data_IF_418558690500
#
_entry.id   IF_418558690500
#
_cell.length_a   1.000
_cell.length_b   1.000
_cell.length_c   1.000
_cell.angle_alpha   90.00
_cell.angle_beta   90.00
_cell.angle_gamma   90.00
#
_symmetry.space_group_name_H-M   'P 1'
#
loop_
_entity.id
_entity.type
_entity.pdbx_description
1 polymer ?
#
# COMPACT_ATOMS: atom_id res chain seq x y z
N UNK A 1 -6.12 -21.94 7.82
CA UNK A 1 -6.19 -20.98 8.99
C UNK A 1 -7.90 -20.58 8.52
N UNK A 2 -9.28 -20.96 9.22
CA UNK A 2 -10.38 -19.88 8.81
C UNK A 2 -10.37 -18.43 8.65
N UNK A 3 -10.75 -18.02 8.25
CA UNK A 3 -11.08 -16.15 7.86
C UNK A 3 -11.58 -16.34 9.34
N UNK A 4 -10.68 -15.52 10.16
CA UNK A 4 -11.01 -15.43 11.75
C UNK A 4 -12.09 -13.96 10.92
N UNK A 5 -13.27 -13.68 12.04
CA UNK A 5 -14.29 -12.92 11.88
C UNK A 5 -13.86 -11.73 11.61
N UNK A 6 -13.34 -10.90 12.56
CA UNK A 6 -12.39 -9.60 12.29
C UNK A 6 -12.32 -9.12 10.88
N UNK A 7 -10.76 -10.26 10.37
CA UNK A 7 -10.28 -10.24 9.05
C UNK A 7 -11.62 -10.27 7.62
N UNK A 8 -12.73 -10.80 8.21
CA UNK A 8 -13.26 -11.13 7.27
C UNK A 8 -14.20 -9.81 7.27
N UNK A 9 -14.53 -9.11 8.30
CA UNK A 9 -15.57 -7.85 8.47
C UNK A 9 -14.34 -6.56 8.18
N UNK A 10 -13.24 -6.89 7.96
CA UNK A 10 -12.26 -5.63 7.15
C UNK A 10 -12.29 -5.93 6.18
N UNK A 11 -11.90 -6.90 5.85
CA UNK A 11 -11.85 -7.25 3.97
C UNK A 11 -13.26 -7.06 3.42
N UNK A 12 -14.30 -7.15 4.03
CA UNK A 12 -15.64 -6.53 3.50
C UNK A 12 -15.76 -5.15 3.50
N UNK A 13 -15.34 -4.49 4.37
CA UNK A 13 -15.29 -3.17 4.58
C UNK A 13 -14.47 -2.90 3.36
N UNK A 14 -12.68 -3.13 3.12
CA UNK A 14 -12.23 -2.84 2.29
C UNK A 14 -12.66 -2.97 0.68
N UNK A 15 -13.44 -3.77 0.13
CA UNK A 15 -14.12 -4.38 -0.72
C UNK A 15 -15.28 -3.50 -1.12
N UNK A 16 -15.94 -2.77 -0.41
CA UNK A 16 -17.07 -2.13 0.06
C UNK A 16 -16.48 -0.66 0.18
N UNK A 17 -15.60 -0.17 0.70
CA UNK A 17 -14.53 1.13 0.07
C UNK A 17 -14.30 1.68 -1.19
N UNK A 18 -13.41 -0.28 -1.80
CA UNK A 18 -12.66 0.21 -2.91
C UNK A 18 -13.77 0.15 -3.98
N UNK A 19 -14.77 -0.39 -4.29
CA UNK A 19 -16.62 -0.15 -4.66
C UNK A 19 -16.90 1.66 -4.87
N UNK A 20 -16.66 2.19 -3.36
CA UNK A 20 -17.63 3.23 -3.27
C UNK A 20 -16.67 4.03 -3.91
N UNK A 21 -15.21 4.04 -4.05
CA UNK A 21 -14.43 4.68 -4.42
C UNK A 21 -14.43 5.14 -6.24
N UNK A 22 -14.79 3.60 -6.60
CA UNK A 22 -15.10 4.04 -8.28
C UNK A 22 -15.99 4.14 -8.64
N UNK A 23 -17.31 3.78 -8.17
CA UNK A 23 -18.96 4.65 -8.38
C UNK A 23 -19.01 5.78 -7.77
N UNK A 24 -18.49 6.35 -6.79
CA UNK A 24 -19.16 7.81 -6.62
C UNK A 24 -18.40 8.58 -7.31
N UNK A 25 -19.21 10.09 -7.87
CA UNK A 25 -19.03 10.84 -8.68
C UNK A 25 -18.42 12.22 -8.02
N UNK A 26 -18.63 12.13 -6.28
CA UNK A 26 -17.73 13.23 -6.28
C UNK A 26 -16.73 13.10 -5.76
N UNK A 27 -15.50 13.76 -6.44
CA UNK A 27 -14.28 13.71 -5.79
C UNK A 27 -13.72 13.74 -4.11
N UNK A 28 -14.45 14.67 -3.37
CA UNK A 28 -14.05 14.78 -2.38
C UNK A 28 -14.32 12.84 -1.71
N UNK A 29 -16.01 12.74 -2.04
CA UNK A 29 -16.38 11.20 -1.45
C UNK A 29 -15.24 9.80 -1.69
N UNK A 30 -14.62 10.66 -3.07
CA UNK A 30 -14.16 9.13 -3.63
C UNK A 30 -12.31 9.58 -2.77
N UNK A 31 -11.98 10.45 -2.68
CA UNK A 31 -11.34 10.31 -1.60
C UNK A 31 -10.82 10.12 -0.66
N UNK A 32 -12.28 10.28 0.44
CA UNK A 32 -12.85 10.17 1.33
C UNK A 32 -13.31 8.40 1.33
N UNK A 33 -13.83 7.77 0.24
CA UNK A 33 -13.43 6.41 0.66
C UNK A 33 -12.56 5.28 -0.19
N UNK A 34 -11.20 6.25 -0.85
CA UNK A 34 -9.99 5.28 -1.05
C UNK A 34 -9.34 5.57 0.63
N UNK A 35 -9.56 6.52 1.31
CA UNK A 35 -8.57 6.90 2.46
C UNK A 35 -9.40 5.81 3.74
N UNK A 36 -10.25 5.40 3.60
CA UNK A 36 -10.90 4.04 3.79
C UNK A 36 -10.40 2.85 3.83
N UNK A 37 -10.47 2.92 2.35
CA UNK A 37 -9.94 1.42 2.12
C UNK A 37 -8.60 1.50 2.35
N UNK A 38 -7.70 2.57 2.28
CA UNK A 38 -6.18 2.48 2.98
C UNK A 38 -6.29 2.02 4.77
N UNK A 39 -7.19 2.54 5.18
CA UNK A 39 -7.28 2.48 6.58
C UNK A 39 -7.72 1.25 6.66
N UNK A 40 -8.40 0.76 6.24
CA UNK A 40 -8.88 -0.67 6.25
C UNK A 40 -7.38 -1.62 5.83
N UNK A 41 -6.80 -1.52 5.00
CA UNK A 41 -5.55 -2.41 4.98
C UNK A 41 -4.86 -1.92 5.73
N UNK A 42 -4.20 -0.85 6.82
CA UNK A 42 -3.46 -0.51 7.98
C UNK A 42 -4.43 -1.50 9.24
N UNK A 43 -5.48 -1.92 9.22
CA UNK A 43 -6.15 -2.80 10.38
C UNK A 43 -5.90 -3.81 9.94
N UNK A 44 -5.81 -4.23 8.84
CA UNK A 44 -5.48 -5.40 8.67
C UNK A 44 -4.14 -6.02 9.04
N UNK A 45 -3.03 -4.96 8.65
CA UNK A 45 -2.04 -5.01 8.88
C UNK A 45 -1.52 -5.49 10.14
N UNK A 46 -2.42 -4.72 11.17
CA UNK A 46 -2.33 -4.77 12.56
C UNK A 46 -3.02 -6.01 13.17
N UNK A 47 -3.70 -6.76 12.86
CA UNK A 47 -4.81 -7.83 12.79
C UNK A 47 -3.76 -9.02 12.50
N UNK A 48 -2.72 -8.87 11.30
CA UNK A 48 -1.61 -9.76 11.00
C UNK A 48 -0.49 -9.61 11.75
N UNK A 49 -0.29 -8.63 12.90
CA UNK A 49 0.65 -9.05 13.35
C UNK A 49 1.98 -8.15 13.43
N UNK A 50 1.33 -7.04 12.14
CA UNK A 50 2.87 -6.46 11.61
C UNK A 50 2.49 -4.77 11.71
N UNK A 51 2.72 -4.32 12.77
CA UNK A 51 2.27 -3.28 13.77
C UNK A 51 3.30 -2.13 12.71
N UNK A 52 4.41 -2.05 12.32
CA UNK A 52 5.23 -1.67 11.53
C UNK A 52 4.94 -1.33 10.11
N UNK A 53 4.40 -2.02 9.30
CA UNK A 53 3.71 -2.03 7.89
C UNK A 53 2.08 -1.59 8.43
N UNK A 54 1.32 -1.58 9.34
CA UNK A 54 0.10 -1.04 9.77
C UNK A 54 0.06 0.48 10.18
N UNK A 55 0.93 0.51 10.87
CA UNK A 55 1.85 2.40 11.03
C UNK A 55 1.98 3.31 9.61
N UNK A 56 2.72 2.78 8.96
CA UNK A 56 3.44 3.32 7.58
C UNK A 56 2.64 3.18 6.85
N UNK A 57 1.07 2.05 6.60
CA UNK A 57 -0.06 2.32 5.79
C UNK A 57 -1.01 3.42 6.23
N UNK A 58 -0.99 3.67 7.49
CA UNK A 58 -1.92 4.56 8.70
C UNK A 58 -1.64 6.08 8.08
N UNK A 59 -0.15 6.05 8.32
CA UNK A 59 0.43 7.54 7.60
C UNK A 59 0.25 7.98 6.60
N UNK A 60 1.08 7.16 5.94
CA UNK A 60 1.40 7.64 4.57
C UNK A 60 -0.20 7.32 3.57
N UNK A 61 -0.96 5.92 3.48
CA UNK A 61 -1.95 5.91 2.75
C UNK A 61 -2.89 6.47 2.94
N UNK A 62 -3.49 6.13 4.66
CA UNK A 62 -5.00 6.83 5.07
C UNK A 62 -4.38 8.63 5.13
N UNK A 63 -3.42 8.75 5.58
CA UNK A 63 -3.08 10.51 6.11
C UNK A 63 -2.38 11.18 4.52
N UNK A 64 -1.46 10.93 4.67
CA UNK A 64 -0.27 12.22 3.70
C UNK A 64 -1.49 11.77 2.55
N UNK A 65 -1.71 10.81 1.48
CA UNK A 65 -2.23 10.63 0.21
C UNK A 65 -3.37 11.40 0.38
N UNK A 66 -4.17 10.80 1.36
CA UNK A 66 -5.56 11.79 1.47
C UNK A 66 -5.44 13.22 1.35
N UNK A 67 -4.79 14.02 2.34
CA UNK A 67 -4.18 15.42 2.50
C UNK A 67 -3.91 15.84 1.37
N UNK A 68 -2.73 15.34 0.18
CA UNK A 68 -2.55 15.76 -1.26
C UNK A 68 -3.45 15.41 -2.47
N UNK A 69 -4.24 14.88 -1.91
CA UNK A 69 -5.73 14.81 -3.13
C UNK A 69 -6.85 16.14 -2.87
N UNK A 70 -6.67 16.23 -1.70
CA UNK A 70 -7.82 17.60 -0.62
C UNK A 70 -6.87 18.77 -1.54
N UNK A 71 -5.62 18.97 -1.36
CA UNK A 71 -4.86 19.93 -1.82
C UNK A 71 -4.71 20.20 -2.75
N UNK A 72 -4.95 19.21 -4.00
CA UNK A 72 -5.13 19.14 -5.16
C UNK A 72 -6.17 19.81 -5.42
N UNK A 73 -6.91 19.19 -5.09
CA UNK A 73 -8.81 19.35 -5.73
C UNK A 73 -8.82 21.42 -5.07
N UNK A 74 -8.72 21.30 -3.80
CA UNK A 74 -8.66 22.97 -3.33
C UNK A 74 -7.69 24.15 -4.45
N UNK A 75 -7.06 23.17 -5.11
CA UNK A 75 -6.11 24.24 -6.17
C UNK A 75 -6.65 24.01 -7.75
N UNK A 76 -7.69 22.80 -7.97
CA UNK A 76 -7.95 22.43 -9.23
C UNK A 76 -9.50 22.76 -9.48
N UNK A 77 -10.13 22.73 -10.57
CA UNK A 77 -11.42 23.50 -10.77
C UNK A 77 -11.79 21.61 -11.27
N UNK A 78 -12.62 21.15 -10.39
CA UNK A 78 -13.50 19.94 -10.73
C UNK A 78 -14.12 20.10 -11.96
N UNK A 79 -14.21 19.70 -13.17
CA UNK A 79 -15.28 20.09 -13.85
C UNK A 79 -15.98 18.49 -13.51
N UNK A 80 -17.51 18.65 -13.39
CA UNK A 80 -18.35 17.85 -13.10
C UNK A 80 -18.81 16.81 -14.78
N UNK A 81 -18.10 16.03 -15.13
CA UNK A 81 -18.91 15.34 -16.36
C UNK A 81 -20.05 14.59 -16.15
N UNK A 82 -21.09 14.71 -16.73
CA UNK A 82 -22.07 13.91 -15.94
C UNK A 82 -22.46 12.70 -17.17
N UNK A 83 -21.80 12.73 -17.82
CA UNK A 83 -21.41 11.46 -19.10
C UNK A 83 -20.18 10.58 -17.94
N UNK A 84 -20.61 9.17 -18.71
CA UNK A 84 -19.45 8.17 -18.31
C UNK A 84 -18.75 7.99 -19.58
N UNK A 85 -17.58 8.20 -19.06
CA UNK A 85 -16.92 7.90 -20.61
C UNK A 85 -16.99 5.99 -20.93
N UNK A 86 -17.28 5.86 -21.96
CA UNK A 86 -17.12 4.49 -22.38
C UNK A 86 -15.94 3.69 -22.61
N UNK A 87 -16.50 2.84 -21.73
CA UNK A 87 -15.00 1.55 -21.23
C UNK A 87 -14.80 1.47 -23.04
N UNK A 88 -13.47 1.92 -23.13
CA UNK A 88 -13.10 1.49 -24.16
C UNK A 88 -12.80 -0.02 -24.04
N UNK A 89 -13.22 -0.77 -25.96
CA UNK A 89 -12.73 -2.69 -25.58
C UNK A 89 -11.08 -2.36 -25.46
N UNK A 90 -10.01 -1.72 -25.88
CA UNK A 90 -9.13 -1.91 -25.54
C UNK A 90 -8.54 -1.87 -24.31
N UNK A 91 -8.87 -1.29 -23.33
CA UNK A 91 -9.14 -0.51 -22.19
C UNK A 91 -9.96 -1.48 -21.42
N UNK A 92 -10.96 -2.19 -21.53
CA UNK A 92 -11.37 -3.49 -20.72
C UNK A 92 -10.76 -4.57 -20.95
N UNK A 93 -9.93 -4.50 -22.52
CA UNK A 93 -9.36 -6.16 -22.21
C UNK A 93 -7.66 -5.80 -22.04
N UNK A 94 -7.25 -4.47 -21.66
CA UNK A 94 -6.00 -4.00 -21.17
C UNK A 94 -6.25 -5.15 -19.60
N UNK A 95 -7.31 -4.03 -19.22
CA UNK A 95 -7.73 -4.82 -17.71
C UNK A 95 -7.87 -6.37 -17.41
N UNK A 96 -8.51 -6.69 -18.39
CA UNK A 96 -8.90 -8.45 -18.28
C UNK A 96 -7.66 -8.89 -18.36
N UNK A 97 -6.81 -9.07 -19.14
CA UNK A 97 -5.41 -9.21 -19.42
C UNK A 97 -4.45 -9.40 -17.90
N UNK A 98 -4.58 -8.38 -17.44
CA UNK A 98 -3.54 -7.77 -16.33
C UNK A 98 -4.21 -8.85 -15.45
N UNK A 99 -5.72 -8.80 -15.00
CA UNK A 99 -6.00 -9.50 -14.04
C UNK A 99 -6.03 -11.34 -14.52
N UNK A 100 -5.90 -11.51 -15.33
CA UNK A 100 -5.93 -13.08 -15.93
C UNK A 100 -4.16 -13.06 -15.54
N UNK A 101 -3.45 -12.95 -15.94
CA UNK A 101 -2.05 -12.71 -15.67
C UNK A 101 -1.52 -12.73 -14.84
N UNK A 102 -1.90 -11.74 -13.35
CA UNK A 102 -1.31 -11.74 -12.18
C UNK A 102 -2.51 -12.74 -11.45
N UNK A 103 -3.74 -12.72 -11.45
CA UNK A 103 -4.57 -13.63 -11.45
C UNK A 103 -4.21 -15.47 -11.80
N UNK A 104 -3.48 -15.93 -12.61
CA UNK A 104 -2.56 -16.81 -13.13
C UNK A 104 -1.79 -17.45 -12.31
N UNK A 105 -1.01 -16.20 -11.44
CA UNK A 105 0.02 -16.64 -10.15
C UNK A 105 -0.25 -16.26 -9.07
N UNK A 106 -1.30 -16.95 -8.91
CA UNK A 106 -2.06 -17.05 -7.42
C UNK A 106 -1.76 -18.18 -7.12
N UNK A 107 -2.05 -19.35 -7.67
CA UNK A 107 -2.16 -20.50 -7.56
C UNK A 107 -0.30 -20.91 -6.78
N UNK A 108 0.68 -20.22 -7.35
CA UNK A 108 1.89 -20.70 -6.96
C UNK A 108 2.28 -19.82 -5.60
N UNK A 109 1.52 -19.21 -5.29
CA UNK A 109 1.69 -18.21 -3.81
C UNK A 109 1.62 -19.68 -2.74
N UNK A 110 2.21 -19.56 -1.81
CA UNK A 110 1.57 -20.73 -0.22
C UNK A 110 0.63 -20.84 0.18
N UNK A 111 -0.20 -21.75 0.63
CA UNK A 111 -1.57 -21.39 1.23
C UNK A 111 -1.60 -20.61 2.27
N UNK A 112 -1.91 -19.30 2.61
CA UNK A 112 -2.12 -18.48 3.79
C UNK A 112 -2.00 -19.16 5.40
N UNK A 113 -0.94 -19.00 5.65
CA UNK A 113 -0.33 -19.88 7.54
C UNK A 113 -0.32 -21.15 7.05
N UNK A 114 0.40 -21.45 5.71
CA UNK A 114 1.00 -22.69 5.56
C UNK A 114 2.08 -23.00 6.53
N UNK A 115 2.45 -23.80 7.32
CA UNK A 115 3.64 -24.10 8.29
C UNK A 115 4.94 -23.86 6.82
N UNK A 116 5.19 -24.92 5.98
CA UNK A 116 6.10 -24.85 5.27
C UNK A 116 6.47 -23.82 4.14
N UNK A 117 5.61 -22.74 4.57
CA UNK A 117 5.52 -21.40 3.37
C UNK A 117 7.15 -20.84 3.89
N UNK A 118 7.60 -20.53 2.63
CA UNK A 118 9.05 -20.00 2.92
C UNK A 118 9.47 -19.29 3.54
N UNK A 119 8.83 -18.35 3.85
CA UNK A 119 8.62 -17.20 4.58
C UNK A 119 8.66 -17.84 6.21
N UNK A 120 8.20 -18.87 6.86
CA UNK A 120 8.01 -19.36 7.93
C UNK A 120 9.11 -20.37 8.08
N UNK A 121 9.03 -21.03 7.34
CA UNK A 121 10.12 -22.34 7.35
C UNK A 121 11.64 -22.37 6.61
N UNK A 122 11.74 -20.66 5.88
CA UNK A 122 13.28 -20.57 5.71
C UNK A 122 14.40 -20.15 5.95
N UNK A 123 15.63 -20.26 6.22
CA UNK A 123 16.39 -20.44 6.76
C UNK A 123 16.81 -18.46 7.21
N UNK A 124 16.60 -17.49 6.20
CA UNK A 124 16.40 -16.25 5.93
C UNK A 124 15.43 -15.52 7.40
N UNK A 125 14.47 -16.25 7.13
CA UNK A 125 13.73 -16.01 8.34
C UNK A 125 14.18 -16.06 9.53
N UNK A 126 14.48 -17.15 9.68
CA UNK A 126 14.70 -17.79 11.08
C UNK A 126 16.24 -17.35 11.79
N UNK A 127 17.32 -16.99 10.55
CA UNK A 127 18.34 -16.26 10.41
C UNK A 127 18.17 -14.85 11.49
N UNK A 128 17.66 -13.81 10.71
CA UNK A 128 16.96 -12.53 10.96
C UNK A 128 16.23 -12.89 13.02
N UNK A 129 15.65 -13.96 13.04
CA UNK A 129 14.55 -13.75 14.07
C UNK A 129 15.66 -14.26 15.57
N UNK A 130 16.67 -14.97 15.22
CA UNK A 130 17.52 -15.49 16.33
C UNK A 130 18.81 -14.51 16.14
N UNK A 131 19.37 -13.76 14.93
CA UNK A 131 20.38 -13.35 15.29
C UNK A 131 19.91 -11.68 14.94
N UNK A 132 19.09 -10.70 14.83
CA UNK A 132 18.95 -9.77 14.39
C UNK A 132 19.79 -8.92 15.97
N UNK A 133 19.17 -9.37 17.15
CA UNK A 133 19.68 -8.33 18.23
C UNK A 133 21.02 -8.69 18.28
N UNK A 134 21.57 -9.72 18.17
CA UNK A 134 23.27 -10.04 18.61
C UNK A 134 24.18 -9.24 17.45
N UNK A 135 23.97 -9.12 16.52
CA UNK A 135 24.52 -8.73 15.20
C UNK A 135 24.28 -7.19 15.40
N UNK A 136 23.10 -6.51 15.45
CA UNK A 136 22.90 -5.34 15.17
C UNK A 136 22.22 -4.31 16.41
N UNK A 137 22.17 -4.90 17.92
CA UNK A 137 21.84 -4.67 19.06
C UNK A 137 20.36 -4.27 19.12
N UNK A 138 19.62 -4.33 17.81
CA UNK A 138 18.14 -3.57 18.14
C UNK A 138 17.18 -4.86 18.14
N UNK A 139 16.10 -4.08 19.29
CA UNK A 139 15.28 -4.67 19.47
C UNK A 139 14.07 -5.49 18.29
N UNK A 140 13.85 -4.29 17.83
CA UNK A 140 13.05 -4.42 16.53
C UNK A 140 13.74 -5.22 15.21
N UNK A 141 12.94 -6.55 15.32
CA UNK A 141 13.76 -7.37 13.74
C UNK A 141 13.35 -6.42 12.64
N UNK A 142 11.92 -5.82 12.44
CA UNK A 142 11.95 -5.21 11.16
C UNK A 142 12.52 -4.55 10.86
N UNK A 143 13.28 -3.30 12.09
CA UNK A 143 13.98 -2.26 11.76
C UNK A 143 15.48 -2.63 11.56
N UNK A 144 15.81 -3.60 12.27
CA UNK A 144 16.94 -4.55 12.17
C UNK A 144 17.59 -5.21 10.76
N UNK A 145 16.08 -5.67 10.48
CA UNK A 145 16.39 -6.12 8.88
C UNK A 145 16.31 -5.39 7.99
N UNK A 146 15.71 -3.44 8.36
CA UNK A 146 15.67 -2.53 7.22
C UNK A 146 16.73 -1.74 7.23
N UNK A 147 17.67 -1.90 8.42
CA UNK A 147 18.82 -0.80 8.45
C UNK A 147 20.05 -1.72 8.50
N UNK A 148 19.94 -2.65 8.95
CA UNK A 148 20.96 -3.87 9.63
C UNK A 148 21.36 -4.65 8.02
N UNK A 149 20.49 -5.09 8.00
CA UNK A 149 20.71 -6.72 7.19
C UNK A 149 20.63 -6.15 5.40
N UNK A 150 19.48 -5.10 5.45
CA UNK A 150 18.75 -4.75 3.73
C UNK A 150 18.98 -3.40 3.54
N UNK A 151 19.98 -2.58 4.52
CA UNK A 151 20.39 -1.18 4.21
C UNK A 151 20.28 -0.97 2.93
N UNK A 152 21.12 -1.46 1.84
CA UNK A 152 21.09 -1.02 0.67
C UNK A 152 20.03 -1.11 -0.13
N UNK A 153 19.09 -1.80 0.28
CA UNK A 153 17.57 -1.73 -0.37
C UNK A 153 16.70 -0.34 0.10
N UNK A 154 16.73 -0.04 1.53
CA UNK A 154 15.78 1.22 2.17
C UNK A 154 16.95 2.20 1.56
N UNK A 155 18.29 2.25 1.18
CA UNK A 155 18.73 3.09 0.85
C UNK A 155 18.60 3.87 -0.38
N UNK A 156 17.98 2.67 -1.13
CA UNK A 156 17.41 2.46 -2.27
C UNK A 156 16.18 3.46 -2.68
N UNK A 157 14.99 2.86 -1.85
CA UNK A 157 13.90 3.52 -1.27
C UNK A 157 13.60 5.18 -0.97
N UNK A 158 14.80 5.35 -0.63
CA UNK A 158 15.02 6.69 0.03
C UNK A 158 15.75 7.77 -1.34
N UNK A 159 16.46 7.18 -1.87
CA UNK A 159 16.70 8.05 -3.13
C UNK A 159 15.74 8.28 -4.03
N UNK A 160 14.81 7.27 -4.57
CA UNK A 160 13.13 7.24 -4.90
C UNK A 160 12.13 8.02 -4.24
N UNK A 161 12.12 8.30 -3.11
CA UNK A 161 11.28 9.42 -2.37
C UNK A 161 12.06 10.49 -2.14
N UNK A 162 13.03 10.67 -2.28
CA UNK A 162 13.65 12.19 -2.83
C UNK A 162 13.66 12.88 -3.93
N UNK A 163 13.94 12.13 -4.86
CA UNK A 163 14.42 12.14 -6.21
C UNK A 163 12.34 12.06 -6.69
N UNK A 164 11.37 11.84 -6.59
CA UNK A 164 10.23 12.03 -6.78
C UNK A 164 10.26 13.52 -6.18
N UNK A 165 10.48 13.56 -4.70
CA UNK A 165 10.24 15.15 -4.18
C UNK A 165 10.65 16.47 -4.60
N UNK A 166 11.98 15.45 -5.50
CA UNK A 166 12.88 16.74 -6.56
C UNK A 166 12.04 17.58 -7.56
N UNK A 167 11.26 16.04 -8.47
CA UNK A 167 10.58 16.14 -9.12
C UNK A 167 9.48 16.70 -8.95
N UNK A 168 8.58 16.40 -8.19
CA UNK A 168 7.43 17.20 -7.13
C UNK A 168 7.44 19.20 -7.90
N UNK A 169 8.79 19.60 -7.16
CA UNK A 169 9.45 20.89 -7.04
C UNK A 169 9.97 21.58 -8.20
N UNK A 170 10.14 21.03 -8.96
CA UNK A 170 10.65 21.15 -10.60
C UNK A 170 9.27 21.48 -11.14
N UNK A 171 8.73 20.47 -11.14
CA UNK A 171 6.65 20.43 -11.92
C UNK A 171 6.04 21.57 -11.60
N UNK A 172 6.36 21.83 -9.62
CA UNK A 172 5.60 23.09 -9.44
C UNK A 172 6.27 24.65 -9.85
N UNK A 173 7.21 24.07 -9.93
CA UNK A 173 8.22 25.69 -10.48
C UNK A 173 8.35 26.14 -9.22
N UNK A 174 8.95 25.25 -7.87
CA UNK A 174 8.71 25.87 -6.69
C UNK A 174 10.70 25.59 -6.78
N UNK A 175 11.56 26.37 -7.52
CA UNK A 175 12.73 25.83 -7.43
C UNK A 175 13.12 27.54 -5.93
N UNK A 176 12.69 27.22 -4.38
CA UNK A 176 13.34 27.95 -3.67
C UNK A 176 13.39 26.98 -2.43
N UNK A 177 14.61 26.51 -2.87
CA UNK A 177 15.65 26.18 -1.47
C UNK A 177 16.75 27.78 -1.20
N UNK A 178 15.61 28.46 -0.39
CA UNK A 178 16.15 30.22 -0.06
C UNK A 178 15.96 30.13 1.88
#
# INVERSE_FOLDING_TARGET
>A
MSLSVPVAVVLLFMLGSALAAAVIRDVVGSIVAFAGYSFGVAVLWALLRAPDVALTEAAVGAGITTVLFLLTLARTTVTRSDRFEGISLRSGLAVVAIVVTVGATVPALPAVGDPSAPILAGDVSQYYLTNAYDQTGVTNVVTAVLVGYRGFDTLGEVAVVFAAGIAMLLVLRREAFV
#
